data_IF_834509757822
#
_entry.id   IF_834509757822
#
_cell.length_a   1.000
_cell.length_b   1.000
_cell.length_c   1.000
_cell.angle_alpha   90.00
_cell.angle_beta   90.00
_cell.angle_gamma   90.00
#
_symmetry.space_group_name_H-M   'P 1'
#
loop_
_entity.id
_entity.type
_entity.pdbx_description
1 polymer ?
#
# COMPACT_ATOMS: atom_id res chain seq x y z
N UNK A 1 -9.75 -34.10 -17.53
CA UNK A 1 -8.87 -33.06 -18.38
C UNK A 1 -8.46 -32.29 -17.10
N UNK A 2 -7.76 -31.89 -16.48
CA UNK A 2 -6.99 -30.76 -15.05
C UNK A 2 -6.54 -30.30 -16.05
N UNK A 3 -6.79 -29.04 -16.40
CA UNK A 3 -5.74 -27.42 -16.59
C UNK A 3 -6.62 -26.26 -16.06
N UNK A 4 -5.79 -25.87 -15.50
CA UNK A 4 -6.49 -24.02 -15.37
C UNK A 4 -6.64 -23.89 -14.08
N UNK A 5 -5.51 -23.81 -13.05
CA UNK A 5 -5.57 -23.37 -11.79
C UNK A 5 -4.37 -22.39 -11.30
N UNK A 6 -3.01 -23.01 -12.10
CA UNK A 6 -1.43 -22.87 -11.62
C UNK A 6 -1.11 -21.43 -12.62
N UNK A 7 -1.85 -21.04 -13.24
CA UNK A 7 -1.23 -19.94 -14.09
C UNK A 7 -1.32 -18.10 -13.83
N UNK A 8 -2.11 -18.11 -12.70
CA UNK A 8 -2.56 -17.16 -12.06
C UNK A 8 -1.83 -16.83 -10.66
N UNK A 9 -1.30 -17.70 -10.32
CA UNK A 9 -0.29 -17.82 -9.03
C UNK A 9 1.09 -17.26 -9.52
N UNK A 10 1.55 -17.54 -10.37
CA UNK A 10 3.45 -17.07 -10.75
C UNK A 10 3.26 -15.96 -11.11
N UNK A 11 2.15 -15.19 -11.59
CA UNK A 11 2.63 -13.58 -11.93
C UNK A 11 2.16 -13.08 -11.12
N UNK A 12 1.16 -13.48 -9.49
CA UNK A 12 1.03 -12.55 -8.54
C UNK A 12 2.57 -12.76 -7.29
N UNK A 13 3.06 -14.10 -7.43
CA UNK A 13 4.23 -14.28 -7.17
C UNK A 13 5.43 -13.15 -7.71
N UNK A 14 5.70 -13.03 -9.11
CA UNK A 14 6.63 -12.22 -9.98
C UNK A 14 6.10 -10.43 -9.44
N UNK A 15 5.32 -10.01 -9.21
CA UNK A 15 4.69 -9.18 -9.04
C UNK A 15 5.05 -8.59 -7.74
N UNK A 16 4.75 -9.55 -6.53
CA UNK A 16 5.64 -9.05 -4.98
C UNK A 16 6.55 -8.78 -5.38
N UNK A 17 7.64 -9.85 -5.49
CA UNK A 17 8.96 -10.03 -5.78
C UNK A 17 9.60 -8.51 -6.11
N UNK A 18 9.03 -7.97 -7.40
CA UNK A 18 9.08 -6.67 -7.78
C UNK A 18 9.13 -5.30 -7.86
N UNK A 19 7.79 -5.63 -7.07
CA UNK A 19 7.41 -4.49 -6.14
C UNK A 19 8.58 -4.53 -4.67
N UNK A 20 8.79 -5.08 -3.74
CA UNK A 20 9.75 -5.27 -3.11
C UNK A 20 10.94 -4.74 -2.97
N UNK A 21 11.76 -5.60 -4.40
CA UNK A 21 12.76 -4.87 -4.93
C UNK A 21 12.86 -3.41 -5.55
N UNK A 22 11.55 -3.15 -6.01
CA UNK A 22 11.17 -1.48 -6.15
C UNK A 22 11.44 -0.73 -5.21
N UNK A 23 10.75 -1.12 -4.06
CA UNK A 23 10.70 -0.66 -2.76
C UNK A 23 11.63 -0.66 -2.02
N UNK A 24 12.83 -1.26 -1.68
CA UNK A 24 14.19 -1.67 -1.39
C UNK A 24 15.10 -0.15 -2.04
N UNK A 25 15.19 -0.05 -3.36
CA UNK A 25 15.87 1.06 -3.85
C UNK A 25 15.17 2.23 -3.89
N UNK A 26 13.88 2.62 -3.92
CA UNK A 26 13.28 3.41 -3.94
C UNK A 26 12.90 4.44 -2.33
N UNK A 27 13.27 3.33 -1.24
CA UNK A 27 13.48 4.12 0.35
C UNK A 27 15.04 5.01 0.39
N UNK A 28 15.62 4.67 -0.04
CA UNK A 28 16.84 5.52 0.29
C UNK A 28 16.94 6.60 -0.70
N UNK A 29 16.06 6.50 -1.86
CA UNK A 29 16.47 7.62 -2.70
C UNK A 29 15.19 8.69 -2.74
N UNK A 30 14.14 8.70 -1.55
CA UNK A 30 13.45 9.49 -0.74
C UNK A 30 13.82 10.38 -0.36
N UNK A 31 15.36 10.33 0.22
CA UNK A 31 15.66 10.87 1.22
C UNK A 31 15.94 12.67 0.51
N UNK A 32 16.19 12.39 -1.17
CA UNK A 32 16.37 13.30 -2.04
C UNK A 32 15.33 13.96 -2.29
N UNK A 33 14.18 13.83 -1.75
CA UNK A 33 13.11 14.71 -1.76
C UNK A 33 12.96 15.82 -0.21
N UNK A 34 13.01 17.27 -1.50
CA UNK A 34 13.30 17.93 -0.51
C UNK A 34 12.19 18.27 0.46
N UNK A 35 12.05 18.24 1.86
CA UNK A 35 11.66 18.79 3.22
C UNK A 35 11.15 17.71 3.51
N UNK A 36 10.30 16.70 2.72
CA UNK A 36 9.42 15.75 3.04
C UNK A 36 10.01 14.36 3.11
N UNK A 37 11.56 14.11 2.52
CA UNK A 37 12.08 12.72 2.41
C UNK A 37 12.07 11.64 3.34
N UNK A 38 12.75 12.62 4.43
CA UNK A 38 12.66 11.93 5.73
C UNK A 38 11.16 10.97 6.11
N UNK A 39 9.99 12.07 5.86
CA UNK A 39 8.44 11.50 5.87
C UNK A 39 7.88 10.06 4.77
N UNK A 40 8.73 10.71 3.70
CA UNK A 40 8.10 9.71 2.59
C UNK A 40 9.16 8.35 2.86
N UNK A 41 10.24 8.20 3.01
CA UNK A 41 11.04 6.85 3.03
C UNK A 41 10.79 6.38 4.44
N UNK A 42 9.97 6.91 6.13
CA UNK A 42 9.69 5.70 6.33
C UNK A 42 8.05 5.65 6.30
N UNK A 43 7.60 6.53 5.30
CA UNK A 43 6.46 5.62 4.86
C UNK A 43 6.52 4.80 3.98
N UNK A 44 7.84 4.63 2.56
CA UNK A 44 7.98 3.23 1.91
C UNK A 44 8.47 2.79 2.84
N UNK A 45 9.23 2.41 4.08
CA UNK A 45 9.63 1.17 4.48
C UNK A 45 8.37 0.52 5.10
N UNK A 46 7.09 1.70 5.89
CA UNK A 46 5.83 0.99 6.18
C UNK A 46 5.23 0.17 4.77
N UNK A 47 5.36 0.12 3.72
CA UNK A 47 4.93 -0.41 2.85
C UNK A 47 5.49 -1.56 2.08
N UNK A 48 6.90 -1.42 2.75
CA UNK A 48 7.58 -2.52 2.74
C UNK A 48 7.17 -3.55 3.43
N UNK A 49 7.09 -3.34 4.95
CA UNK A 49 6.06 -4.29 5.64
C UNK A 49 4.46 -4.52 5.12
N UNK A 50 3.97 -4.19 4.85
CA UNK A 50 2.83 -4.10 4.61
C UNK A 50 2.66 -5.54 3.46
N UNK A 51 3.88 -5.36 2.27
CA UNK A 51 3.41 -6.11 1.32
C UNK A 51 4.38 -7.34 2.20
N UNK A 52 5.18 -7.63 2.90
CA UNK A 52 6.08 -8.65 3.21
C UNK A 52 5.16 -9.23 4.46
N UNK A 53 4.18 -8.81 4.48
CA UNK A 53 3.07 -9.24 5.77
C UNK A 53 2.08 -9.61 5.18
N UNK A 54 1.08 -9.43 3.90
CA UNK A 54 0.07 -9.44 3.60
C UNK A 54 0.30 -11.03 3.26
N UNK A 55 1.02 -11.94 2.74
CA UNK A 55 1.06 -13.23 3.19
C UNK A 55 1.08 -13.95 3.96
N UNK A 56 1.47 -13.94 5.54
CA UNK A 56 1.21 -14.70 6.43
C UNK A 56 -0.29 -14.50 7.31
N UNK A 57 -1.29 -13.17 6.28
CA UNK A 57 -2.32 -13.47 6.47
C UNK A 57 -3.12 -14.33 6.94
N UNK A 58 -4.22 -14.81 7.36
CA UNK A 58 -4.99 -16.19 7.33
C UNK A 58 -6.29 -15.61 7.32
N UNK A 59 -6.80 -14.17 7.60
CA UNK A 59 -8.34 -13.96 7.49
C UNK A 59 -8.44 -12.74 6.64
N UNK A 60 -9.58 -13.08 6.10
CA UNK A 60 -9.79 -11.80 5.14
C UNK A 60 -8.54 -11.57 3.82
N UNK A 61 -7.70 -12.91 3.83
CA UNK A 61 -6.83 -13.09 3.31
C UNK A 61 -6.44 -11.85 1.63
N UNK A 62 -7.52 -12.18 0.53
CA UNK A 62 -7.79 -11.42 -0.71
C UNK A 62 -8.46 -9.86 -0.49
N UNK A 63 -9.01 -9.74 0.80
CA UNK A 63 -9.35 -8.29 0.96
C UNK A 63 -7.94 -7.27 1.55
N UNK A 64 -7.12 -8.21 2.33
CA UNK A 64 -5.74 -7.99 2.88
C UNK A 64 -4.95 -7.51 1.67
N UNK A 65 -4.57 -8.21 0.38
CA UNK A 65 -3.87 -8.77 -0.46
C UNK A 65 -4.28 -7.50 -1.13
N UNK A 66 -5.18 -7.10 -1.82
CA UNK A 66 -5.83 -6.07 -2.58
C UNK A 66 -5.35 -5.05 -2.21
N UNK A 67 -5.91 -4.57 -0.79
CA UNK A 67 -5.25 -3.33 -0.06
C UNK A 67 -3.60 -3.11 0.22
N UNK A 68 -3.30 -3.90 0.16
CA UNK A 68 -1.60 -4.01 -0.07
C UNK A 68 -1.27 -2.90 -1.35
N UNK A 69 -1.95 -4.45 -2.33
CA UNK A 69 -1.34 -3.74 -3.45
C UNK A 69 -1.75 -2.39 -4.02
N UNK A 70 -2.97 -2.11 -3.58
CA UNK A 70 -3.07 -0.48 -3.64
C UNK A 70 -2.57 0.17 -2.92
N UNK A 71 -2.12 0.37 -1.56
CA UNK A 71 -1.20 0.75 -1.18
C UNK A 71 0.37 1.05 -1.78
N UNK A 72 0.74 0.01 -2.53
CA UNK A 72 1.85 0.23 -2.97
C UNK A 72 1.71 1.06 -4.46
N UNK A 73 0.40 0.42 -5.32
CA UNK A 73 0.47 1.72 -6.25
C UNK A 73 0.15 2.96 -5.88
N UNK A 74 -0.82 3.11 -4.74
CA UNK A 74 -0.67 4.47 -4.06
C UNK A 74 0.19 5.37 -4.08
N UNK A 75 1.15 4.57 -2.79
CA UNK A 75 2.68 5.24 -2.30
C UNK A 75 3.48 5.11 -3.32
N UNK A 76 3.69 4.49 -4.64
CA UNK A 76 4.43 4.94 -5.69
C UNK A 76 3.89 6.15 -6.81
N UNK A 77 2.43 6.18 -6.86
CA UNK A 77 2.06 7.43 -7.79
C UNK A 77 2.45 8.50 -6.75
N UNK A 78 2.24 8.53 -5.67
CA UNK A 78 2.41 10.24 -4.50
C UNK A 78 3.88 10.26 -4.50
N UNK A 79 4.90 8.85 -4.24
CA UNK A 79 6.41 9.49 -4.56
C UNK A 79 7.03 9.71 -5.77
N UNK A 80 6.44 9.72 -7.11
CA UNK A 80 6.77 9.96 -8.01
C UNK A 80 6.28 11.21 -8.55
N UNK A 81 5.19 12.08 -7.66
CA UNK A 81 4.53 13.16 -7.80
C UNK A 81 5.13 14.12 -6.93
N UNK A 82 6.05 13.84 -5.59
CA UNK A 82 6.63 14.47 -4.96
C UNK A 82 7.91 14.27 -5.76
N UNK A 83 8.60 13.46 -6.18
CA UNK A 83 10.11 13.93 -6.35
C UNK A 83 10.08 14.87 -7.81
N UNK A 84 9.06 15.47 -8.01
CA UNK A 84 8.48 16.12 -9.44
C UNK A 84 8.01 17.40 -9.05
N UNK A 85 7.93 17.61 -7.85
CA UNK A 85 7.14 18.95 -7.11
C UNK A 85 8.29 20.07 -6.75
N UNK A 86 8.12 20.92 -7.06
CA UNK A 86 8.60 22.39 -6.46
C UNK A 86 8.47 22.48 -5.10
N UNK A 87 9.54 23.29 -3.75
CA UNK A 87 9.27 23.11 -2.66
C UNK A 87 7.79 23.93 -2.33
N UNK A 88 7.24 24.94 -2.93
CA UNK A 88 6.38 25.46 -2.80
C UNK A 88 5.28 24.57 -2.58
N UNK A 89 4.68 23.74 -3.49
CA UNK A 89 3.99 22.43 -3.54
C UNK A 89 4.22 21.39 -2.78
N UNK A 90 5.95 20.87 -2.57
CA UNK A 90 5.86 20.16 -0.98
C UNK A 90 5.31 20.80 0.33
N UNK A 91 5.88 21.54 0.58
CA UNK A 91 5.13 22.33 1.20
C UNK A 91 3.87 22.30 1.83
N UNK A 92 3.28 22.83 0.93
CA UNK A 92 1.57 22.84 0.84
C UNK A 92 1.20 21.10 1.10
N UNK A 93 2.03 20.07 0.76
CA UNK A 93 1.58 19.07 0.66
C UNK A 93 1.80 17.91 1.91
N UNK A 94 2.95 18.88 2.94
CA UNK A 94 3.43 18.30 4.02
C UNK A 94 2.26 17.51 4.89
N UNK A 95 1.17 18.10 5.34
CA UNK A 95 0.00 17.67 6.00
C UNK A 95 -0.51 16.51 4.96
N UNK A 96 -0.55 16.23 3.94
CA UNK A 96 -1.36 15.58 3.55
C UNK A 96 -0.06 13.92 3.13
N UNK A 97 1.35 14.15 3.32
CA UNK A 97 1.96 13.21 3.26
C UNK A 97 1.92 12.35 4.77
N UNK A 98 1.91 13.56 5.37
CA UNK A 98 1.60 12.57 7.23
C UNK A 98 0.67 12.32 7.41
N UNK A 99 -0.53 12.72 6.85
CA UNK A 99 -1.88 11.80 6.54
C UNK A 99 -1.54 10.64 5.79
N UNK A 100 -1.36 10.28 5.08
CA UNK A 100 -1.03 9.04 4.42
C UNK A 100 -0.18 8.05 4.87
N UNK A 101 1.07 8.74 5.69
CA UNK A 101 1.79 7.98 6.34
C UNK A 101 1.00 7.30 7.65
N UNK A 102 0.02 8.05 8.33
CA UNK A 102 -0.97 7.76 9.37
C UNK A 102 -1.91 6.24 9.70
N UNK A 103 -2.03 6.85 8.34
CA UNK A 103 -2.78 5.40 7.16
C UNK A 103 -2.35 4.48 7.21
N UNK A 104 -1.02 4.57 6.69
CA UNK A 104 -0.14 3.28 6.18
C UNK A 104 0.30 2.60 8.05
N UNK A 105 0.52 3.58 8.97
CA UNK A 105 0.64 2.76 10.38
C UNK A 105 -0.71 1.92 10.72
N UNK A 106 -1.57 2.63 10.62
CA UNK A 106 -2.76 1.56 11.03
C UNK A 106 -3.30 0.79 10.24
N UNK A 107 -2.78 0.58 8.40
CA UNK A 107 -2.99 -0.70 7.88
C UNK A 107 -1.81 -1.64 8.68
N UNK A 108 -0.42 -1.13 9.03
CA UNK A 108 0.35 -1.95 9.20
C UNK A 108 0.20 -2.48 10.60
N UNK A 109 -0.30 -1.96 10.99
CA UNK A 109 -0.43 -2.51 12.67
C UNK A 109 -1.97 -3.47 12.60
N UNK A 110 -2.78 -2.84 11.54
CA UNK A 110 -3.81 -4.36 11.38
C UNK A 110 -3.38 -5.45 11.10
N UNK A 111 -2.48 -5.32 10.20
CA UNK A 111 -1.88 -6.50 9.24
C UNK A 111 -1.13 -7.57 10.14
N UNK A 112 -0.27 -6.89 11.53
CA UNK A 112 0.71 -7.43 11.96
C UNK A 112 -0.57 -8.00 13.02
N UNK A 113 -1.57 -6.82 13.59
CA UNK A 113 -2.76 -7.85 14.34
C UNK A 113 -3.54 -9.30 13.83
N UNK A 114 -3.31 -9.31 12.16
CA UNK A 114 -4.04 -10.57 11.92
C UNK A 114 -3.06 -11.67 11.57
N UNK A 115 -2.08 -11.38 11.64
CA UNK A 115 -1.01 -12.32 10.77
C UNK A 115 -1.01 -12.87 12.34
N UNK A 116 -0.68 -12.31 13.85
CA UNK A 116 -0.07 -13.02 14.63
C UNK A 116 -1.97 -13.62 15.44
N UNK A 117 -2.92 -13.39 15.69
CA UNK A 117 -4.36 -13.47 15.78
C UNK A 117 -4.20 -14.72 16.17
N UNK A 118 -5.09 -15.28 17.44
CA UNK A 118 -5.83 -16.58 17.71
C UNK A 118 -6.87 -17.29 17.02
N UNK A 119 -7.17 -18.50 16.56
CA UNK A 119 -8.85 -18.30 15.84
C UNK A 119 -9.85 -18.20 16.73
N UNK A 120 -9.68 -18.03 17.46
CA UNK A 120 -10.93 -17.65 18.44
C UNK A 120 -11.09 -16.05 18.25
N UNK A 121 -10.23 -15.57 18.25
CA UNK A 121 -9.85 -13.60 18.09
C UNK A 121 -10.64 -13.16 16.70
N UNK A 122 -10.20 -14.26 15.83
CA UNK A 122 -10.23 -14.02 14.22
C UNK A 122 -11.57 -14.25 13.99
N UNK A 123 -12.24 -14.82 14.59
CA UNK A 123 -14.13 -15.14 14.47
C UNK A 123 -14.86 -13.80 14.94
N UNK A 124 -14.31 -13.66 16.40
CA UNK A 124 -14.32 -12.51 16.97
C UNK A 124 -14.74 -11.11 16.20
N UNK A 125 -13.46 -11.06 15.47
CA UNK A 125 -13.20 -9.57 14.80
C UNK A 125 -13.33 -9.54 13.52
N UNK A 126 -14.11 -10.51 13.04
CA UNK A 126 -14.78 -10.60 11.71
C UNK A 126 -15.45 -9.52 11.12
N UNK A 127 -16.21 -9.14 11.51
CA UNK A 127 -16.96 -7.91 11.40
C UNK A 127 -15.81 -6.56 11.40
N UNK A 128 -15.62 -6.31 12.48
CA UNK A 128 -15.00 -4.78 12.64
C UNK A 128 -13.56 -4.84 11.72
N UNK A 129 -12.94 -5.70 11.20
CA UNK A 129 -11.90 -5.69 10.26
C UNK A 129 -12.13 -6.05 8.85
N UNK A 130 -13.73 -6.17 8.61
CA UNK A 130 -14.66 -5.39 7.45
C UNK A 130 -14.72 -4.01 7.17
N UNK A 131 -14.79 -3.48 8.54
CA UNK A 131 -15.25 -2.01 8.49
C UNK A 131 -13.90 -0.80 8.22
N UNK A 132 -12.77 -1.65 9.09
CA UNK A 132 -11.72 -1.30 8.85
C UNK A 132 -10.91 -1.42 7.74
N UNK A 133 -11.29 -2.23 6.66
CA UNK A 133 -10.44 -2.37 5.20
C UNK A 133 -11.32 -1.52 4.65
N UNK A 134 -12.32 -1.16 4.77
CA UNK A 134 -13.49 -0.64 4.24
C UNK A 134 -13.14 1.03 4.08
N UNK A 135 -12.59 1.78 5.45
CA UNK A 135 -12.25 2.70 5.44
C UNK A 135 -10.66 2.77 5.69
N UNK A 136 -10.16 2.43 4.85
CA UNK A 136 -8.61 2.35 4.66
C UNK A 136 -8.74 2.70 3.29
N UNK A 137 -9.97 1.51 2.94
CA UNK A 137 -10.07 2.23 0.67
C UNK A 137 -10.47 3.54 0.94
N UNK A 138 -11.03 3.93 1.59
CA UNK A 138 -11.60 5.05 1.30
C UNK A 138 -10.87 6.23 2.13
N UNK A 139 -10.04 6.39 3.05
CA UNK A 139 -8.88 7.15 3.10
C UNK A 139 -7.63 7.14 2.23
N UNK A 140 -7.41 6.08 2.00
CA UNK A 140 -6.28 5.90 0.42
C UNK A 140 -6.93 6.39 -0.86
N UNK A 141 -7.87 6.15 -0.55
CA UNK A 141 -9.00 7.17 -2.23
C UNK A 141 -8.84 8.66 -1.82
N UNK A 142 -9.10 9.39 -0.83
CA UNK A 142 -8.99 10.46 -0.39
C UNK A 142 -7.27 11.15 -0.59
N UNK A 143 -6.38 10.34 -0.38
CA UNK A 143 -5.14 10.57 -0.26
C UNK A 143 -5.05 10.75 -1.88
N UNK A 144 -5.31 9.93 -2.60
CA UNK A 144 -5.21 10.13 -4.31
C UNK A 144 -5.69 11.34 -4.60
N UNK A 145 -6.80 11.29 -4.40
CA UNK A 145 -7.51 13.10 -4.53
C UNK A 145 -6.77 14.03 -4.37
N UNK A 146 -6.44 14.06 -3.15
CA UNK A 146 -5.73 15.40 -2.72
C UNK A 146 -4.34 15.46 -3.12
N UNK A 147 -3.60 14.42 -3.50
CA UNK A 147 -2.51 14.75 -4.49
C UNK A 147 -2.50 14.76 -6.32
N UNK A 148 -3.68 14.89 -6.50
CA UNK A 148 -4.20 14.64 -7.76
C UNK A 148 -3.58 14.12 -8.86
N UNK A 149 -3.53 12.61 -8.30
CA UNK A 149 -2.69 11.48 -8.81
C UNK A 149 -3.39 11.46 -10.16
N UNK A 150 -3.16 11.57 -10.99
CA UNK A 150 -4.03 11.65 -12.70
C UNK A 150 -4.67 9.78 -12.75
N UNK A 151 -6.11 9.37 -12.73
CA UNK A 151 -6.57 8.14 -12.97
C UNK A 151 -5.93 6.85 -14.13
N UNK A 152 -5.27 7.99 -14.74
CA UNK A 152 -4.41 7.08 -15.98
C UNK A 152 -3.08 6.32 -15.51
N UNK A 153 -2.34 6.60 -14.64
CA UNK A 153 -1.64 6.01 -14.05
C UNK A 153 -2.00 4.58 -13.39
N UNK A 154 -3.50 4.69 -12.80
CA UNK A 154 -4.00 3.96 -12.36
C UNK A 154 -4.23 2.70 -12.91
N UNK A 155 -4.96 3.06 -13.89
CA UNK A 155 -5.22 2.13 -15.08
C UNK A 155 -4.32 1.17 -15.85
N UNK A 156 -2.90 2.19 -15.94
CA UNK A 156 -1.73 1.18 -16.65
C UNK A 156 -1.33 -0.22 -15.36
N UNK A 157 -1.44 0.49 -14.14
CA UNK A 157 -1.33 -1.03 -12.80
C UNK A 157 -2.70 -1.85 -12.55
N UNK A 158 -4.14 -0.96 -13.11
CA UNK A 158 -5.28 -2.11 -12.89
C UNK A 158 -5.51 -2.69 -14.32
N UNK A 159 -5.03 -2.19 -15.32
CA UNK A 159 -4.92 -3.00 -16.96
C UNK A 159 -4.62 -4.67 -16.94
N UNK A 160 -3.54 -4.70 -15.79
CA UNK A 160 -3.49 -6.16 -16.02
C UNK A 160 -3.78 -7.19 -14.82
N UNK A 161 -5.18 -7.00 -14.26
CA UNK A 161 -5.13 -7.34 -13.08
C UNK A 161 -7.30 -7.53 -13.13
N UNK A 162 -7.79 -7.91 -14.14
CA UNK A 162 -8.42 -8.52 -14.91
C UNK A 162 -9.22 -9.46 -15.34
#
# INVERSE_FOLDING_TARGET
MVYSSKKKNDVVDLLGSGAVEALRLAIPLAKSIPLLGSTVEGSLEIVLFIIEAKDDVKMKKEQCQLLADRVVAITAAITTELMKSDHATLARRENSVAALRGTLREIKTLLQELSSASLIRRILKRGEVGDKLLLFRQRLDTAIDTFHVCPKLYVLFHAHFF
#
